data_IF_713472319326
#
_entry.id   IF_713472319326
#
_cell.length_a   1.000
_cell.length_b   1.000
_cell.length_c   1.000
_cell.angle_alpha   90.00
_cell.angle_beta   90.00
_cell.angle_gamma   90.00
#
_symmetry.space_group_name_H-M   'P 1'
#
loop_
_entity.id
_entity.type
_entity.pdbx_description
1 polymer ?
#
# COMPACT_ATOMS: atom_id res chain seq x y z
N UNK A 1 32.94 15.86 0.06
CA UNK A 1 33.80 14.48 0.18
C UNK A 1 34.47 14.36 -0.80
N UNK A 2 34.33 14.22 -2.18
CA UNK A 2 35.47 13.98 -3.45
C UNK A 2 36.58 14.86 -3.62
N UNK A 3 36.09 16.13 -3.20
CA UNK A 3 37.31 17.42 -3.36
C UNK A 3 37.76 17.93 -2.17
N UNK A 4 37.73 16.65 -1.15
CA UNK A 4 38.61 16.43 -0.13
C UNK A 4 39.54 15.19 0.01
N UNK A 5 39.10 14.64 -1.19
CA UNK A 5 40.12 13.37 -1.44
C UNK A 5 39.73 12.18 -0.28
N UNK A 6 38.45 12.46 -0.09
CA UNK A 6 37.64 11.29 0.54
C UNK A 6 36.65 10.22 -0.35
N UNK A 7 37.35 8.98 -0.41
CA UNK A 7 36.55 7.99 -0.75
C UNK A 7 35.21 7.78 -0.39
N UNK A 8 33.84 7.62 -0.89
CA UNK A 8 32.73 6.85 -0.66
C UNK A 8 33.06 5.75 -0.51
N UNK A 9 32.26 5.13 1.05
CA UNK A 9 31.88 4.00 1.47
C UNK A 9 30.72 3.65 1.40
N UNK A 10 30.22 2.50 2.10
CA UNK A 10 28.96 2.01 1.95
C UNK A 10 27.79 2.75 2.91
N UNK A 11 28.41 3.18 3.93
CA UNK A 11 27.82 3.92 4.19
C UNK A 11 27.75 5.55 3.76
N UNK A 12 28.22 5.90 2.73
CA UNK A 12 28.03 7.18 1.84
C UNK A 12 26.63 7.08 1.39
N UNK A 13 26.86 5.60 0.58
CA UNK A 13 25.63 5.85 -0.45
C UNK A 13 24.10 5.32 -0.28
N UNK A 14 23.84 4.94 1.14
CA UNK A 14 22.17 5.10 1.29
C UNK A 14 21.69 6.51 1.59
N UNK A 15 22.71 7.50 1.99
CA UNK A 15 22.25 9.01 2.11
C UNK A 15 22.42 9.42 0.74
N UNK A 16 22.96 9.70 -0.22
CA UNK A 16 23.07 9.56 -1.57
C UNK A 16 21.90 9.53 -2.54
N UNK A 17 21.46 7.85 -2.78
CA UNK A 17 20.14 7.43 -2.76
C UNK A 17 18.91 7.57 -2.61
N UNK A 18 18.99 8.03 -1.19
CA UNK A 18 18.08 8.23 -0.33
C UNK A 18 17.36 9.88 -0.85
N UNK A 19 18.74 10.75 -1.08
CA UNK A 19 18.49 12.19 -1.51
C UNK A 19 17.89 12.27 -3.37
N UNK A 20 18.18 10.89 -3.84
CA UNK A 20 18.22 11.38 -5.10
C UNK A 20 16.50 10.48 -5.19
N UNK A 21 15.85 9.98 -4.52
CA UNK A 21 15.09 9.13 -4.33
C UNK A 21 13.78 10.29 -3.80
N UNK A 22 14.11 11.22 -2.83
CA UNK A 22 13.69 12.05 -2.44
C UNK A 22 13.52 13.09 -3.83
N UNK A 23 14.02 13.70 -4.13
CA UNK A 23 14.37 14.72 -5.78
C UNK A 23 13.87 14.04 -6.88
N UNK A 24 13.22 12.49 -6.88
CA UNK A 24 13.04 11.58 -7.70
C UNK A 24 14.53 11.74 -9.24
N UNK A 25 15.16 12.37 -8.41
CA UNK A 25 16.47 12.24 -9.73
C UNK A 25 16.68 10.76 -10.08
N UNK A 26 16.96 10.31 -10.92
CA UNK A 26 16.79 8.69 -11.47
C UNK A 26 18.29 9.05 -12.24
N UNK A 27 18.67 10.15 -12.43
CA UNK A 27 20.47 10.52 -13.24
C UNK A 27 20.91 10.55 -12.18
N UNK A 28 20.80 10.86 -10.89
CA UNK A 28 21.74 11.19 -10.25
C UNK A 28 21.57 9.63 -9.22
N UNK A 29 20.63 8.60 -8.92
CA UNK A 29 20.73 7.72 -8.55
C UNK A 29 21.32 6.93 -9.73
N UNK A 30 21.84 6.35 -10.81
CA UNK A 30 21.99 5.97 -11.97
C UNK A 30 23.49 6.14 -11.85
N UNK A 31 24.32 7.18 -11.73
CA UNK A 31 25.28 7.59 -11.15
C UNK A 31 26.20 7.07 -9.77
N UNK A 32 25.14 7.03 -8.81
CA UNK A 32 25.55 6.39 -7.65
C UNK A 32 25.50 5.13 -7.66
N UNK A 33 24.66 4.41 -8.31
CA UNK A 33 24.72 3.01 -8.66
C UNK A 33 25.77 2.42 -9.55
N UNK A 34 26.33 3.54 -10.39
CA UNK A 34 27.39 2.96 -11.35
C UNK A 34 28.70 2.90 -10.13
N UNK A 35 28.78 3.82 -9.36
CA UNK A 35 29.92 4.46 -8.28
C UNK A 35 29.93 3.06 -7.67
N UNK A 36 28.87 2.78 -6.84
CA UNK A 36 28.87 1.51 -6.24
C UNK A 36 29.16 0.20 -7.06
N UNK A 37 28.69 -0.13 -8.11
CA UNK A 37 29.40 -1.24 -8.59
C UNK A 37 31.06 -0.90 -8.93
N UNK A 38 31.22 0.20 -9.27
CA UNK A 38 33.04 0.32 -9.07
C UNK A 38 33.67 0.34 -7.98
N UNK A 39 32.80 0.67 -7.06
CA UNK A 39 33.55 0.00 -5.54
C UNK A 39 33.64 -1.19 -5.09
N UNK A 40 32.46 -1.93 -5.69
CA UNK A 40 32.76 -3.32 -5.42
C UNK A 40 31.70 -3.50 -4.41
N UNK A 41 30.56 -2.31 -3.83
CA UNK A 41 29.63 -2.00 -2.93
C UNK A 41 28.68 -2.79 -3.15
N UNK A 42 28.09 -3.63 -4.20
CA UNK A 42 26.59 -3.79 -4.74
C UNK A 42 26.08 -5.12 -4.03
N UNK A 43 26.97 -5.75 -3.26
CA UNK A 43 26.42 -6.92 -2.46
C UNK A 43 26.75 -6.44 -1.03
N UNK A 44 26.46 -5.40 -0.26
CA UNK A 44 26.12 -4.77 0.87
C UNK A 44 24.43 -4.52 1.27
N UNK A 45 23.99 -5.09 1.76
CA UNK A 45 22.58 -5.24 2.00
C UNK A 45 21.87 -3.86 2.43
N UNK A 46 22.36 -2.94 3.16
CA UNK A 46 21.51 -1.94 3.19
C UNK A 46 21.98 -0.98 2.27
N UNK A 47 23.17 -1.10 1.26
CA UNK A 47 22.78 -0.75 -0.37
C UNK A 47 21.69 -0.83 -0.99
N UNK A 48 21.87 -1.96 -1.27
CA UNK A 48 20.67 -2.89 -1.85
C UNK A 48 20.05 -2.42 -1.92
N UNK A 49 19.08 -2.24 -0.67
CA UNK A 49 17.84 -1.58 0.15
C UNK A 49 17.64 -0.37 -0.34
N UNK A 50 18.79 0.50 -0.13
CA UNK A 50 18.62 1.79 -0.63
C UNK A 50 18.53 2.12 -1.92
N UNK A 51 19.23 1.35 -2.71
CA UNK A 51 19.00 0.86 -4.40
C UNK A 51 17.55 0.65 -4.49
N UNK A 52 17.07 -0.40 -4.32
CA UNK A 52 15.34 -0.48 -4.41
C UNK A 52 14.71 0.19 -4.03
N UNK A 53 14.76 1.46 -3.06
CA UNK A 53 14.06 2.30 -2.61
C UNK A 53 14.37 3.65 -3.45
N UNK A 54 15.17 4.04 -4.22
CA UNK A 54 15.78 5.21 -5.16
C UNK A 54 15.13 4.33 -6.43
N UNK A 55 14.98 3.40 -7.14
CA UNK A 55 15.01 2.97 -8.06
C UNK A 55 12.76 3.08 -8.09
N UNK A 56 12.44 2.34 -6.86
CA UNK A 56 10.80 2.62 -6.91
C UNK A 56 10.76 4.08 -6.56
N UNK A 57 11.25 4.66 -5.69
CA UNK A 57 10.58 5.93 -5.60
C UNK A 57 10.99 7.06 -7.15
N UNK A 58 11.74 7.00 -8.09
CA UNK A 58 11.73 7.21 -9.42
C UNK A 58 11.37 7.23 -10.16
N UNK A 59 10.41 5.81 -9.79
CA UNK A 59 9.10 5.52 -11.01
C UNK A 59 9.78 4.02 -11.65
N UNK A 60 10.54 3.94 -11.43
CA UNK A 60 11.75 2.84 -12.22
C UNK A 60 11.20 1.55 -11.13
N UNK A 61 10.16 0.67 -11.44
CA UNK A 61 9.61 -0.27 -10.23
C UNK A 61 10.59 -1.45 -10.99
N UNK A 62 10.36 -1.88 -12.59
CA UNK A 62 11.01 -2.94 -13.33
C UNK A 62 12.25 -2.64 -13.12
N UNK A 63 12.73 -1.78 -12.83
CA UNK A 63 14.37 -1.99 -12.10
C UNK A 63 14.89 -2.26 -11.20
N UNK A 64 14.12 -1.89 -9.49
CA UNK A 64 13.71 -2.52 -8.87
C UNK A 64 13.68 -3.76 -8.48
N UNK A 65 12.71 -4.33 -9.20
CA UNK A 65 12.35 -6.24 -9.36
C UNK A 65 13.75 -6.65 -10.15
N UNK A 66 13.95 -5.83 -11.24
CA UNK A 66 15.58 -7.26 -11.35
C UNK A 66 16.64 -6.77 -10.47
N UNK A 67 16.73 -5.76 -9.53
CA UNK A 67 18.15 -5.55 -8.66
C UNK A 67 17.60 -6.30 -7.28
N UNK A 68 15.92 -6.60 -7.12
CA UNK A 68 15.45 -7.64 -6.33
C UNK A 68 15.54 -8.84 -6.49
N UNK A 69 15.75 -9.42 -8.02
CA UNK A 69 15.66 -11.09 -8.47
C UNK A 69 17.14 -10.81 -8.55
N UNK A 70 17.88 -9.88 -8.40
CA UNK A 70 19.61 -10.46 -8.15
C UNK A 70 20.43 -10.87 -6.81
N UNK A 71 19.41 -10.26 -5.81
CA UNK A 71 19.62 -10.46 -4.39
C UNK A 71 19.60 -11.89 -4.13
N UNK A 72 20.75 -12.38 -3.64
CA UNK A 72 20.81 -13.74 -3.43
C UNK A 72 19.95 -14.17 -1.81
N UNK A 73 20.02 -13.44 -0.97
CA UNK A 73 19.45 -13.49 -0.02
C UNK A 73 18.77 -12.47 0.51
N UNK A 74 17.25 -12.75 0.61
CA UNK A 74 15.94 -11.63 0.79
C UNK A 74 15.64 -11.92 1.92
N UNK A 75 15.72 -10.82 2.95
CA UNK A 75 15.70 -10.24 4.00
C UNK A 75 13.68 -9.80 4.09
N UNK A 76 13.05 -9.80 5.16
CA UNK A 76 11.91 -9.36 5.19
C UNK A 76 12.10 -7.81 4.58
N UNK A 77 12.70 -7.13 4.71
CA UNK A 77 13.16 -5.76 4.39
C UNK A 77 12.73 -5.70 3.07
N UNK A 78 13.70 -6.05 2.23
CA UNK A 78 13.98 -6.10 1.09
C UNK A 78 12.62 -6.49 -0.09
N UNK A 79 11.71 -7.46 0.67
CA UNK A 79 10.47 -8.03 0.48
C UNK A 79 9.70 -7.09 0.46
N UNK A 80 9.64 -6.02 1.58
CA UNK A 80 8.53 -5.08 2.32
C UNK A 80 8.73 -4.05 1.04
N UNK A 81 10.17 -3.58 1.08
CA UNK A 81 10.79 -2.71 -0.06
C UNK A 81 9.96 -2.89 -1.92
N UNK A 82 9.73 -4.07 -1.81
CA UNK A 82 9.24 -4.01 -3.33
C UNK A 82 7.80 -4.69 -3.61
N UNK A 83 6.94 -4.87 -2.04
CA UNK A 83 5.66 -4.83 -2.15
C UNK A 83 5.16 -3.39 -1.79
N UNK A 84 5.51 -2.71 -0.74
CA UNK A 84 5.46 -1.43 -0.88
C UNK A 84 5.41 -0.46 -2.60
N UNK A 85 6.65 -1.18 -2.80
CA UNK A 85 7.33 -0.66 -3.89
C UNK A 85 6.24 -0.56 -5.39
N UNK A 86 5.49 -1.83 -5.74
CA UNK A 86 4.48 -1.71 -6.22
C UNK A 86 2.75 -1.67 -6.16
N UNK A 87 2.71 -1.56 -4.66
CA UNK A 87 1.30 -0.75 -4.20
C UNK A 87 1.25 0.88 -4.46
N UNK A 88 2.59 1.43 -3.88
CA UNK A 88 3.02 2.42 -4.63
C UNK A 88 2.64 3.54 -6.08
N UNK A 89 3.06 1.92 -7.32
CA UNK A 89 3.25 2.23 -8.23
C UNK A 89 1.62 1.88 -9.37
N UNK A 90 0.55 1.96 -8.21
CA UNK A 90 -0.02 1.32 -8.42
C UNK A 90 -0.37 -0.25 -9.48
N UNK A 91 0.67 -0.92 -9.45
CA UNK A 91 0.94 -2.19 -9.77
C UNK A 91 0.56 -3.11 -8.66
N UNK A 92 -0.72 -3.39 -8.53
CA UNK A 92 -1.28 -3.85 -7.65
C UNK A 92 -1.30 -5.70 -7.70
N UNK A 93 -1.69 -6.08 -9.02
CA UNK A 93 -1.55 -7.28 -9.10
C UNK A 93 0.08 -7.94 -9.53
N UNK A 94 0.72 -7.26 -9.47
CA UNK A 94 2.45 -7.41 -9.50
C UNK A 94 2.79 -7.30 -7.46
N UNK A 95 2.16 -6.97 -6.75
CA UNK A 95 2.04 -6.88 -5.66
C UNK A 95 1.66 -7.83 -4.72
N UNK A 96 0.54 -8.61 -5.57
CA UNK A 96 -0.37 -9.97 -4.59
C UNK A 96 0.74 -11.10 -5.30
N UNK A 97 1.36 -10.97 -6.74
CA UNK A 97 1.90 -12.13 -7.37
C UNK A 97 3.48 -12.12 -6.40
N UNK A 98 3.65 -11.27 -6.40
CA UNK A 98 4.67 -10.94 -5.53
C UNK A 98 4.67 -11.45 -4.06
N UNK A 99 3.55 -11.05 -3.74
CA UNK A 99 3.58 -11.85 -1.72
C UNK A 99 3.36 -13.22 -2.22
N UNK A 100 2.71 -13.98 -3.17
CA UNK A 100 2.21 -15.32 -3.19
C UNK A 100 3.64 -16.02 -3.66
N UNK A 101 4.69 -15.20 -4.05
CA UNK A 101 5.80 -15.90 -3.95
C UNK A 101 6.71 -15.71 -2.90
N UNK A 102 6.60 -14.73 -2.25
CA UNK A 102 7.61 -14.47 -0.88
C UNK A 102 7.13 -15.71 -0.07
N UNK A 103 5.61 -16.65 -0.12
CA UNK A 103 4.87 -17.66 0.86
C UNK A 103 5.36 -18.28 0.42
N UNK A 104 5.52 -18.62 -1.11
CA UNK A 104 5.68 -20.09 -1.73
C UNK A 104 7.22 -20.57 -1.39
N UNK A 105 8.22 -19.41 -1.17
CA UNK A 105 9.66 -19.84 -1.20
C UNK A 105 9.51 -20.48 0.41
N UNK A 106 8.62 -19.48 1.57
CA UNK A 106 8.69 -20.16 2.64
C UNK A 106 10.20 -20.01 3.51
N UNK A 107 10.45 -18.67 3.12
CA UNK A 107 11.92 -18.63 3.37
C UNK A 107 12.12 -17.18 4.77
N UNK A 108 10.84 -16.66 4.29
CA UNK A 108 10.70 -15.70 5.05
C UNK A 108 9.30 -15.50 5.57
N UNK A 109 8.89 -15.15 7.05
CA UNK A 109 7.75 -15.04 7.09
C UNK A 109 6.63 -13.45 6.99
N UNK A 110 5.74 -13.32 6.64
CA UNK A 110 5.62 -11.94 6.18
C UNK A 110 4.94 -11.17 7.54
N UNK A 111 5.27 -10.15 7.82
CA UNK A 111 5.05 -9.59 9.07
C UNK A 111 4.08 -8.47 8.95
N UNK A 112 3.78 -7.35 9.76
CA UNK A 112 2.72 -6.34 9.59
C UNK A 112 2.92 -6.01 8.63
N UNK A 113 4.22 -5.29 8.53
CA UNK A 113 4.61 -4.51 7.20
C UNK A 113 4.22 -4.91 5.90
N UNK A 114 4.34 -6.58 5.36
CA UNK A 114 4.13 -7.44 4.54
C UNK A 114 2.77 -6.86 4.12
N UNK A 115 1.44 -7.58 5.34
CA UNK A 115 0.28 -7.82 4.88
C UNK A 115 -0.47 -5.87 4.99
N UNK A 116 0.29 -4.88 5.57
CA UNK A 116 -0.47 -3.99 4.78
C UNK A 116 0.16 -3.15 3.89
N UNK A 117 1.22 -3.78 2.96
CA UNK A 117 1.52 -3.99 2.04
C UNK A 117 0.37 -3.86 0.69
N UNK A 118 0.32 -5.19 1.07
CA UNK A 118 -1.05 -6.40 0.19
C UNK A 118 -2.30 -6.00 0.18
N UNK A 119 -2.86 -5.35 1.57
CA UNK A 119 -4.43 -5.42 1.81
C UNK A 119 -4.66 -4.05 1.16
N UNK A 120 -3.54 -3.00 0.68
CA UNK A 120 -3.33 -1.74 0.17
C UNK A 120 -4.00 -2.30 -1.43
N UNK A 121 -3.08 -2.89 -1.93
CA UNK A 121 -2.76 -3.38 -3.56
C UNK A 121 -4.25 -4.16 -3.68
N UNK A 122 -4.53 -5.38 -2.51
CA UNK A 122 -6.02 -5.88 -2.22
C UNK A 122 -7.16 -4.38 -2.75
N UNK A 123 -7.53 -3.62 -1.87
CA UNK A 123 -8.28 -2.16 -2.05
C UNK A 123 -7.87 -1.68 -3.44
N UNK A 124 -6.98 -1.38 -3.85
CA UNK A 124 -6.85 -0.93 -4.78
C UNK A 124 -7.38 -1.66 -6.39
N UNK A 125 -7.59 -3.38 -5.87
CA UNK A 125 -8.04 -4.12 -7.33
C UNK A 125 -9.42 -4.60 -6.63
N UNK A 126 -10.04 -4.20 -5.58
CA UNK A 126 -11.30 -4.23 -5.10
C UNK A 126 -11.49 -5.70 -4.98
N UNK A 127 -10.71 -6.20 -4.57
CA UNK A 127 -10.87 -7.93 -4.98
C UNK A 127 -11.12 -8.28 -2.96
N UNK A 128 -12.54 -8.36 -2.73
CA UNK A 128 -12.74 -8.64 -1.26
C UNK A 128 -12.42 -10.10 -1.21
N UNK A 129 -12.67 -10.88 -1.30
CA UNK A 129 -11.88 -12.39 -1.73
C UNK A 129 -10.56 -12.36 -1.05
N UNK A 130 -9.35 -12.08 -1.89
CA UNK A 130 -8.35 -11.39 -1.22
C UNK A 130 -8.02 -10.82 -0.26
N UNK A 131 -9.11 -10.02 0.59
CA UNK A 131 -8.84 -9.15 1.42
C UNK A 131 -9.58 -10.14 2.46
N UNK A 132 -10.71 -11.17 2.62
CA UNK A 132 -10.41 -12.08 3.70
C UNK A 132 -9.73 -12.82 3.79
N UNK A 133 -9.01 -13.35 2.78
CA UNK A 133 -7.74 -14.66 3.30
C UNK A 133 -6.72 -13.77 3.72
N UNK A 134 -6.26 -12.55 3.28
CA UNK A 134 -5.65 -12.08 4.18
C UNK A 134 -6.01 -12.07 5.61
N UNK A 135 -7.02 -11.79 5.97
CA UNK A 135 -7.52 -11.06 7.40
C UNK A 135 -7.65 -12.74 8.27
N UNK A 136 -7.88 -13.84 7.29
CA UNK A 136 -7.52 -15.32 8.14
C UNK A 136 -6.20 -15.52 8.54
N UNK A 137 -5.09 -14.99 7.40
CA UNK A 137 -3.77 -15.11 7.43
C UNK A 137 -3.37 -14.16 8.48
N UNK A 138 -3.68 -12.78 8.84
CA UNK A 138 -3.63 -12.21 10.34
C UNK A 138 -3.26 -13.80 11.95
N UNK A 139 -4.58 -13.93 11.48
CA UNK A 139 -5.06 -15.27 12.62
C UNK A 139 -3.44 -16.16 12.24
N UNK A 140 -3.32 -16.90 11.07
CA UNK A 140 -2.57 -17.99 11.32
C UNK A 140 -1.17 -17.48 11.55
N UNK A 141 -0.43 -16.34 11.38
CA UNK A 141 0.75 -15.83 12.12
C UNK A 141 0.77 -15.33 13.27
N UNK A 142 -0.54 -15.05 13.99
CA UNK A 142 -0.66 -14.84 15.35
C UNK A 142 -0.20 -13.03 15.17
N UNK A 143 -0.59 -12.21 14.31
CA UNK A 143 -0.58 -11.19 13.85
C UNK A 143 -1.16 -10.24 14.91
N UNK A 144 -1.17 -9.48 15.96
CA UNK A 144 -1.80 -8.84 17.03
C UNK A 144 -2.73 -7.56 15.71
N UNK A 145 -3.69 -7.64 15.61
CA UNK A 145 -4.63 -6.68 15.06
C UNK A 145 -4.83 -4.96 16.14
N UNK A 146 -3.54 -4.54 15.37
CA UNK A 146 -3.37 -3.48 16.23
C UNK A 146 -4.30 -2.15 15.61
N UNK A 147 -3.62 -0.78 15.33
CA UNK A 147 -4.59 0.58 14.72
C UNK A 147 -3.74 0.30 13.20
N UNK A 148 -2.57 0.19 13.40
CA UNK A 148 -2.07 0.19 11.85
C UNK A 148 -2.23 -0.94 10.82
N UNK A 149 -2.12 -2.44 11.16
CA UNK A 149 -3.11 -3.13 10.13
C UNK A 149 -4.65 -2.83 10.63
N UNK A 150 -4.78 -2.74 11.99
CA UNK A 150 -6.52 -2.77 11.59
C UNK A 150 -7.13 -1.70 11.07
N UNK A 151 -6.56 -0.24 10.43
CA UNK A 151 -7.19 0.70 9.58
C UNK A 151 -6.53 0.44 8.32
N UNK A 152 -5.12 -0.29 7.96
CA UNK A 152 -5.08 -0.93 6.49
C UNK A 152 -6.39 -1.83 6.01
N UNK A 153 -6.86 -2.61 6.99
CA UNK A 153 -8.27 -4.03 6.31
C UNK A 153 -9.13 -3.02 6.10
N UNK A 154 -9.92 -2.06 6.81
CA UNK A 154 -10.36 -1.49 7.27
C UNK A 154 -10.56 -0.37 5.80
N UNK A 155 -9.34 0.29 5.14
CA UNK A 155 -8.80 0.66 4.11
C UNK A 155 -9.94 -0.12 2.99
N UNK A 156 -9.20 -1.58 3.04
CA UNK A 156 -8.96 -2.41 1.94
C UNK A 156 -10.59 -2.50 1.48
N UNK A 157 -11.06 -3.05 2.92
CA UNK A 157 -13.17 -3.22 2.64
C UNK A 157 -13.88 -2.51 2.34
N UNK A 158 -13.21 -1.20 2.65
CA UNK A 158 -14.36 0.26 2.09
C UNK A 158 -13.80 0.31 0.69
N UNK A 159 -12.98 0.34 0.37
CA UNK A 159 -12.72 0.32 -1.45
C UNK A 159 -12.90 -0.73 -2.05
N UNK A 160 -13.12 -2.10 -1.34
CA UNK A 160 -13.65 -3.25 -2.26
C UNK A 160 -15.58 -2.82 -2.42
N UNK A 161 -15.84 -1.55 -0.98
CA UNK A 161 -16.97 -1.72 -0.91
C UNK A 161 -17.89 -2.35 0.10
N UNK A 162 -17.28 -3.36 0.95
CA UNK A 162 -17.78 -4.31 2.24
C UNK A 162 -17.33 -3.27 3.12
N UNK A 163 -18.69 -2.57 3.67
CA UNK A 163 -18.61 -1.76 4.85
C UNK A 163 -19.09 -2.57 5.88
N UNK A 164 -19.72 -3.49 6.34
CA UNK A 164 -19.94 -4.51 6.93
C UNK A 164 -18.47 -5.26 7.29
N UNK A 165 -17.37 -6.03 6.57
CA UNK A 165 -16.33 -6.45 6.92
C UNK A 165 -15.40 -5.20 7.69
N UNK A 166 -15.65 -4.17 6.62
CA UNK A 166 -14.91 -3.38 7.56
C UNK A 166 -15.08 -2.55 8.77
N UNK A 167 -16.45 -2.56 8.96
CA UNK A 167 -17.14 -1.86 10.61
C UNK A 167 -16.76 -3.65 11.29
N UNK A 168 -16.84 -4.90 10.87
CA UNK A 168 -17.06 -5.62 12.07
C UNK A 168 -15.10 -5.67 12.59
N UNK A 169 -14.41 -5.11 11.25
CA UNK A 169 -12.52 -4.79 12.00
C UNK A 169 -12.85 -4.20 13.10
N UNK A 170 -13.31 -2.68 12.47
CA UNK A 170 -13.10 -1.54 13.36
C UNK A 170 -13.83 -2.41 14.67
N UNK A 171 -14.90 -2.33 14.83
CA UNK A 171 -15.39 -3.09 16.27
C UNK A 171 -14.35 -4.02 17.12
N UNK A 172 -13.56 -4.78 16.36
CA UNK A 172 -12.51 -5.30 17.27
C UNK A 172 -11.44 -4.53 17.81
N UNK A 173 -11.17 -3.42 16.95
CA UNK A 173 -9.87 -2.65 17.43
C UNK A 173 -10.10 -2.69 18.88
N UNK A 174 -9.30 -2.76 19.80
CA UNK A 174 -9.16 -2.31 21.23
C UNK A 174 -8.67 -0.99 21.63
N UNK A 175 -8.24 -0.12 20.41
CA UNK A 175 -7.99 1.17 20.48
C UNK A 175 -8.59 1.84 18.56
N UNK A 176 -9.16 2.71 19.13
CA UNK A 176 -10.05 3.46 17.75
C UNK A 176 -9.17 4.57 17.97
N UNK A 177 -8.02 4.85 16.77
CA UNK A 177 -7.43 5.88 16.58
C UNK A 177 -8.11 6.85 15.39
N UNK A 178 -7.23 8.16 15.11
CA UNK A 178 -7.84 9.13 13.92
C UNK A 178 -7.68 8.69 13.15
N UNK A 179 -6.57 7.21 12.71
CA UNK A 179 -6.49 7.00 11.39
C UNK A 179 -8.01 5.77 11.14
N UNK A 180 -7.93 4.99 12.25
CA UNK A 180 -9.02 3.65 11.76
C UNK A 180 -10.39 4.73 11.75
N UNK A 181 -10.60 6.00 12.38
CA UNK A 181 -11.92 6.40 11.68
C UNK A 181 -11.99 7.06 10.67
N UNK A 182 -10.77 7.73 9.99
CA UNK A 182 -10.94 8.21 9.20
C UNK A 182 -10.88 7.06 8.05
N UNK A 183 -10.64 5.80 7.96
CA UNK A 183 -10.76 4.87 7.16
C UNK A 183 -12.29 4.45 6.90
N UNK A 184 -12.46 4.42 8.39
CA UNK A 184 -14.47 4.18 8.68
C UNK A 184 -14.89 5.15 7.57
N UNK A 185 -14.84 6.35 8.03
CA UNK A 185 -15.41 7.93 7.34
C UNK A 185 -15.22 7.66 5.73
N UNK A 186 -13.78 7.24 5.63
CA UNK A 186 -13.54 7.06 3.69
C UNK A 186 -14.15 6.42 3.13
N UNK A 187 -14.73 4.96 3.89
CA UNK A 187 -15.56 3.82 3.52
C UNK A 187 -16.75 4.54 3.03
N UNK A 188 -17.40 5.18 4.22
CA UNK A 188 -18.92 5.17 4.00
C UNK A 188 -18.98 6.35 2.64
N UNK A 189 -18.12 7.28 2.83
CA UNK A 189 -18.16 8.21 1.82
C UNK A 189 -17.76 7.52 0.30
N UNK A 190 -16.92 6.45 0.23
CA UNK A 190 -16.89 6.05 -1.07
C UNK A 190 -17.87 5.33 -1.44
N UNK A 191 -18.86 4.46 -0.49
CA UNK A 191 -19.92 4.06 -0.83
C UNK A 191 -20.86 4.55 -1.45
N UNK A 192 -21.38 5.46 -0.63
CA UNK A 192 -22.25 6.47 -0.78
C UNK A 192 -22.16 7.09 -2.07
N UNK A 193 -20.35 7.61 -2.87
CA UNK A 193 -20.71 7.90 -3.83
C UNK A 193 -20.90 6.83 -5.18
N UNK A 194 -20.22 5.61 -4.78
CA UNK A 194 -20.88 4.42 -5.53
C UNK A 194 -22.52 3.87 -5.89
N UNK A 195 -23.07 4.59 -4.63
CA UNK A 195 -24.13 4.14 -4.58
C UNK A 195 -24.76 5.06 -5.63
N UNK A 196 -24.71 6.86 -5.17
CA UNK A 196 -25.46 7.71 -6.06
C UNK A 196 -24.97 7.42 -7.44
N UNK A 197 -23.75 7.30 -8.00
CA UNK A 197 -23.08 7.31 -9.18
C UNK A 197 -24.04 5.63 -9.74
N UNK A 198 -24.26 4.92 -9.09
CA UNK A 198 -25.11 3.70 -9.76
C UNK A 198 -26.66 3.72 -9.92
N UNK A 199 -27.18 4.39 -9.06
CA UNK A 199 -28.49 5.17 -9.66
C UNK A 199 -28.32 6.23 -10.24
N UNK A 200 -27.48 7.00 -10.75
CA UNK A 200 -27.46 8.09 -11.94
C UNK A 200 -27.24 7.62 -12.59
N UNK A 201 -26.43 6.41 -13.23
CA UNK A 201 -26.35 5.19 -14.61
C UNK A 201 -27.40 4.94 -14.73
N UNK A 202 -28.43 4.27 -13.82
CA UNK A 202 -29.89 3.30 -13.69
C UNK A 202 -30.58 4.20 -14.47
N UNK A 203 -30.78 6.18 -13.68
CA UNK A 203 -31.67 7.04 -13.91
C UNK A 203 -31.54 7.35 -15.75
N UNK A 204 -29.88 7.37 -16.09
CA UNK A 204 -29.51 7.95 -17.39
C UNK A 204 -30.31 6.61 -18.14
N UNK A 205 -30.72 5.23 -17.90
CA UNK A 205 -31.03 4.42 -18.68
C UNK A 205 -32.75 4.45 -19.14
N UNK A 206 -33.36 5.87 -18.33
CA UNK A 206 -34.59 5.71 -18.22
C UNK A 206 -35.06 6.91 -17.61
N UNK A 207 -35.39 7.79 -18.15
CA UNK A 207 -35.20 9.33 -18.91
C UNK A 207 -36.85 10.39 -17.88
N UNK A 208 -36.35 10.18 -16.69
CA UNK A 208 -36.92 11.06 -16.36
C UNK A 208 -36.42 12.11 -14.72
N UNK A 209 -35.95 13.19 -15.03
CA UNK A 209 -35.98 14.88 -13.90
C UNK A 209 -35.26 14.43 -12.69
N UNK A 210 -34.24 14.98 -12.96
CA UNK A 210 -33.45 15.80 -12.01
C UNK A 210 -33.99 15.98 -10.46
N UNK A 211 -34.65 17.17 -10.34
CA UNK A 211 -34.78 17.53 -8.88
C UNK A 211 -35.85 16.65 -8.10
N UNK A 212 -36.04 15.13 -8.58
CA UNK A 212 -36.60 14.38 -7.22
C UNK A 212 -35.90 13.80 -6.42
N UNK A 213 -34.61 13.74 -7.34
CA UNK A 213 -33.56 12.80 -5.89
C UNK A 213 -32.91 13.54 -5.33
N UNK A 214 -32.75 14.67 -5.50
CA UNK A 214 -32.22 15.47 -4.58
C UNK A 214 -32.48 15.67 -3.40
N UNK A 215 -34.07 16.09 -3.44
CA UNK A 215 -35.32 15.60 -2.28
C UNK A 215 -34.92 14.74 -1.54
N UNK A 216 -35.32 13.58 -2.14
CA UNK A 216 -35.15 11.93 -1.67
C UNK A 216 -34.17 11.78 -1.33
N UNK A 217 -32.59 12.09 -1.08
CA UNK A 217 -31.73 12.35 -0.73
C UNK A 217 -32.00 12.72 0.79
N UNK A 218 -31.88 14.22 0.86
CA UNK A 218 -32.33 14.78 1.80
C UNK A 218 -32.90 14.78 2.78
N UNK A 219 -33.98 13.82 2.46
CA UNK A 219 -35.31 13.41 3.04
C UNK A 219 -34.95 11.82 3.86
N UNK A 220 -33.55 11.31 3.39
CA UNK A 220 -33.33 9.98 3.41
C UNK A 220 -32.39 10.04 4.51
N UNK A 221 -31.44 10.58 4.60
CA UNK A 221 -30.21 10.44 5.10
C UNK A 221 -30.51 11.10 6.56
N UNK A 222 -30.80 11.88 7.13
CA UNK A 222 -31.14 12.43 8.35
C UNK A 222 -30.76 11.66 9.90
N UNK A 223 -31.20 10.17 9.56
CA UNK A 223 -30.50 9.31 10.70
C UNK A 223 -29.02 8.79 10.21
N UNK A 224 -28.86 8.77 9.29
CA UNK A 224 -27.57 8.36 8.75
C UNK A 224 -26.40 9.31 9.73
N UNK A 225 -26.72 10.62 9.46
CA UNK A 225 -26.00 11.79 10.04
C UNK A 225 -26.39 11.84 11.61
N UNK A 226 -26.81 11.42 12.14
CA UNK A 226 -27.24 11.37 13.88
C UNK A 226 -26.58 10.15 14.38
N UNK A 227 -25.88 8.75 13.41
CA UNK A 227 -25.71 7.93 14.09
C UNK A 227 -24.13 8.17 13.86
N UNK A 228 -23.57 9.12 12.97
CA UNK A 228 -22.12 9.59 13.29
C UNK A 228 -21.66 10.46 14.00
N UNK A 229 -22.75 10.66 14.76
CA UNK A 229 -22.49 12.10 15.60
C UNK A 229 -22.83 11.72 17.83
N UNK A 230 -22.99 10.55 17.80
CA UNK A 230 -23.30 9.87 19.07
C UNK A 230 -22.19 8.80 19.22
#
# INVERSE_FOLDING_TARGET
MLRCGLRPDHYTFPFVLLAAANLQSLYHGLAAHASIFKLALHDVDHVQHSLLTMYARCGQVGLARKLFDEIVVRDSVSWNLMLSGYAKMGCAGEAVELFRRMRSEGLVEPDEVTLVSVLAACGDLGDVSLGMWLEELVGEYGLVLNSFLGSSMIDMYGKCGDLDSARRVFDRLAKKDLVAWNAMITGYISFLFRNSLSKFHSCCSSSLQYLTVVNLWCHSNKDLLLSILV
#
